data_IF_134352659387
#
_entry.id   IF_134352659387
#
_cell.length_a   1.000
_cell.length_b   1.000
_cell.length_c   1.000
_cell.angle_alpha   90.00
_cell.angle_beta   90.00
_cell.angle_gamma   90.00
#
_symmetry.space_group_name_H-M   'P 1'
#
loop_
_entity.id
_entity.type
_entity.pdbx_description
1 polymer ?
#
# COMPACT_ATOMS: atom_id res chain seq x y z
N UNK A 1 5.37 -4.55 -6.56
CA UNK A 1 5.47 -3.57 -5.37
C UNK A 1 5.58 -2.28 -5.89
N UNK A 2 6.82 -1.85 -6.18
CA UNK A 2 6.57 -0.33 -6.26
C UNK A 2 5.59 0.43 -7.39
N UNK A 3 5.37 -0.50 -8.03
CA UNK A 3 3.94 0.02 -9.03
C UNK A 3 2.81 0.42 -8.09
N UNK A 4 2.60 -0.36 -7.33
CA UNK A 4 1.37 -0.61 -6.11
C UNK A 4 1.30 0.60 -5.40
N UNK A 5 2.51 1.06 -5.11
CA UNK A 5 2.90 1.97 -4.00
C UNK A 5 2.89 3.13 -4.71
N UNK A 6 3.36 3.45 -6.32
CA UNK A 6 3.10 4.12 -7.24
C UNK A 6 1.77 5.06 -7.12
N UNK A 7 0.89 3.95 -7.57
CA UNK A 7 -0.70 4.36 -7.69
C UNK A 7 -0.75 4.77 -5.89
N UNK A 8 -0.78 4.25 -5.19
CA UNK A 8 -1.36 4.78 -3.92
C UNK A 8 -1.28 6.02 -3.55
N UNK A 9 0.41 6.35 -3.79
CA UNK A 9 0.51 7.83 -3.38
C UNK A 9 0.79 8.88 -4.38
N UNK A 10 0.96 8.33 -5.75
CA UNK A 10 0.61 9.54 -6.42
C UNK A 10 -0.82 9.82 -6.99
N UNK A 11 -1.77 8.72 -7.76
CA UNK A 11 -3.38 8.74 -7.61
C UNK A 11 -3.90 8.58 -6.47
N UNK A 12 -3.80 8.07 -5.68
CA UNK A 12 -4.87 7.68 -4.01
C UNK A 12 -4.11 8.85 -2.77
N UNK A 13 -2.80 9.23 -3.62
CA UNK A 13 -2.74 10.06 -1.99
C UNK A 13 -3.04 9.26 -1.01
N UNK A 14 -2.59 8.33 -0.52
CA UNK A 14 -2.47 7.28 0.62
C UNK A 14 -0.82 6.59 0.89
N UNK A 15 -1.03 6.48 1.96
CA UNK A 15 0.76 6.03 2.83
C UNK A 15 0.22 4.57 2.91
N UNK A 16 0.80 3.47 2.57
CA UNK A 16 0.06 2.17 2.89
C UNK A 16 0.57 1.67 4.35
N UNK A 17 1.70 2.15 5.05
CA UNK A 17 2.56 2.00 6.34
C UNK A 17 2.37 1.17 6.83
N UNK A 18 2.04 0.19 6.36
CA UNK A 18 2.16 -1.78 7.17
C UNK A 18 3.35 -2.29 5.58
N UNK A 19 4.22 -1.71 5.10
CA UNK A 19 4.99 -2.84 4.20
C UNK A 19 5.96 -3.87 4.95
N UNK A 20 5.00 -5.03 4.50
CA UNK A 20 5.93 -6.34 5.24
C UNK A 20 5.64 -7.54 4.43
N UNK A 21 5.98 -8.77 4.78
CA UNK A 21 5.81 -10.27 3.80
C UNK A 21 4.90 -10.14 3.35
N UNK A 22 4.59 -10.10 4.91
CA UNK A 22 3.12 -10.57 5.17
C UNK A 22 2.08 -9.78 4.89
N UNK A 23 1.88 -8.56 4.58
CA UNK A 23 0.67 -7.67 3.47
C UNK A 23 0.95 -8.13 2.20
N UNK A 24 1.92 -9.04 1.55
CA UNK A 24 1.93 -9.31 -0.09
C UNK A 24 1.21 -10.83 -0.01
N UNK A 25 0.17 -10.85 -0.60
CA UNK A 25 -0.76 -12.50 -0.74
C UNK A 25 -0.44 -13.05 -2.02
N UNK A 26 0.05 -13.96 -2.15
CA UNK A 26 0.43 -14.76 -3.85
C UNK A 26 -0.28 -15.91 -3.46
N UNK A 27 -1.33 -15.85 -4.73
CA UNK A 27 -2.03 -16.78 -5.02
C UNK A 27 -1.18 -18.52 -5.75
N UNK A 28 -1.75 -19.32 -5.67
CA UNK A 28 -0.95 -20.42 -6.50
C UNK A 28 -0.76 -20.60 -8.00
N UNK A 29 -1.44 -19.14 -8.52
CA UNK A 29 -0.84 -18.95 -9.57
C UNK A 29 0.21 -17.80 -10.12
N UNK A 30 0.86 -17.66 -8.94
CA UNK A 30 1.88 -16.43 -8.71
C UNK A 30 1.39 -15.18 -9.10
N UNK A 31 0.02 -14.98 -9.26
CA UNK A 31 -0.12 -13.14 -8.95
C UNK A 31 -0.59 -12.94 -7.69
N UNK A 32 -0.21 -11.74 -6.72
CA UNK A 32 -0.32 -10.89 -6.17
C UNK A 32 -1.64 -9.62 -5.77
N UNK A 33 -1.65 -9.78 -4.62
CA UNK A 33 -2.13 -8.53 -4.05
C UNK A 33 -1.23 -7.97 -2.55
N UNK A 34 -2.25 -6.46 -2.92
CA UNK A 34 -1.26 -5.94 -1.74
C UNK A 34 -2.41 -5.52 -0.51
N UNK A 35 -2.02 -6.49 0.53
CA UNK A 35 -3.07 -6.18 1.64
C UNK A 35 -2.90 -4.89 2.81
N UNK A 36 -3.50 -5.11 3.91
CA UNK A 36 -3.17 -3.89 4.97
C UNK A 36 -3.32 -2.59 4.70
N UNK A 37 -4.45 -2.84 4.33
CA UNK A 37 -5.01 -0.89 3.96
C UNK A 37 -5.57 -0.61 4.85
N UNK A 38 -6.30 -1.70 5.78
CA UNK A 38 -6.37 -1.01 7.24
C UNK A 38 -5.66 0.38 8.07
N UNK A 39 -4.07 0.19 7.69
CA UNK A 39 -3.06 0.70 8.17
C UNK A 39 -2.82 2.07 7.45
N UNK A 40 -3.44 2.04 6.37
CA UNK A 40 -3.25 3.21 5.24
C UNK A 40 -3.70 4.83 6.01
N UNK A 41 -3.06 5.35 5.02
CA UNK A 41 -3.53 7.22 5.88
C UNK A 41 -3.27 7.93 4.50
N UNK A 42 -4.23 8.88 4.55
CA UNK A 42 -3.87 10.01 3.68
C UNK A 42 -2.72 10.90 3.61
N UNK A 43 -1.87 10.90 2.54
CA UNK A 43 -0.70 11.29 2.44
C UNK A 43 -1.00 13.07 3.09
N UNK A 44 -2.18 13.62 3.03
CA UNK A 44 -2.42 14.82 3.78
C UNK A 44 -2.34 15.01 4.65
N UNK A 45 -2.78 14.27 5.77
CA UNK A 45 -3.28 13.97 7.40
C UNK A 45 -1.56 14.24 7.70
N UNK A 46 -0.62 13.46 7.30
CA UNK A 46 0.83 13.66 7.44
C UNK A 46 1.63 14.32 7.08
N UNK A 47 0.96 15.45 6.62
CA UNK A 47 1.51 16.94 5.81
C UNK A 47 1.14 18.30 7.16
N UNK A 48 0.00 17.68 8.06
CA UNK A 48 0.03 19.01 9.26
C UNK A 48 0.60 19.01 10.63
N UNK A 49 1.96 18.18 10.30
CA UNK A 49 2.93 18.65 11.35
C UNK A 49 4.03 19.71 10.94
#
# INVERSE_FOLDING_TARGET
ITEALGFFHYTCKLIHRNLCPQSVIVNKRGTWKLAGLEFAEGAMNLMQW
#
